data_IF_689251071325
#
_entry.id   IF_689251071325
#
_cell.length_a   1.000
_cell.length_b   1.000
_cell.length_c   1.000
_cell.angle_alpha   90.00
_cell.angle_beta   90.00
_cell.angle_gamma   90.00
#
_symmetry.space_group_name_H-M   'P 1'
#
loop_
_entity.id
_entity.type
_entity.pdbx_description
1 polymer ?
#
# COMPACT_ATOMS: atom_id res chain seq x y z
N UNK A 1 28.75 -8.35 -6.79
CA UNK A 1 27.48 -9.70 -6.33
C UNK A 1 28.22 -9.14 -5.12
N UNK A 2 27.11 -8.53 -4.18
CA UNK A 2 27.64 -8.18 -2.75
C UNK A 2 26.33 -9.12 -1.83
N UNK A 3 26.43 -10.60 -1.66
CA UNK A 3 25.90 -10.74 -0.70
C UNK A 3 25.53 -10.46 0.95
N UNK A 4 24.56 -9.69 0.71
CA UNK A 4 23.63 -9.70 2.29
C UNK A 4 23.37 -10.98 2.49
N UNK A 5 24.40 -11.27 3.90
CA UNK A 5 23.70 -12.06 4.65
C UNK A 5 22.89 -12.03 6.00
N UNK A 6 21.52 -12.61 5.73
CA UNK A 6 20.94 -11.94 6.72
C UNK A 6 20.89 -13.33 7.31
N UNK A 7 21.24 -13.47 8.38
CA UNK A 7 21.37 -14.25 9.41
C UNK A 7 19.78 -14.41 10.09
N UNK A 8 19.27 -15.29 9.84
CA UNK A 8 17.29 -15.15 10.07
C UNK A 8 17.55 -16.04 11.67
N UNK A 9 17.39 -15.63 12.46
CA UNK A 9 16.66 -16.23 13.60
C UNK A 9 15.60 -16.87 13.46
N UNK A 10 15.46 -18.30 13.11
CA UNK A 10 14.76 -19.35 13.27
C UNK A 10 13.68 -19.05 14.25
N UNK A 11 12.30 -18.47 14.13
CA UNK A 11 11.65 -18.56 14.78
C UNK A 11 10.90 -17.07 15.14
N UNK A 12 11.63 -15.97 14.12
CA UNK A 12 10.75 -14.75 13.97
C UNK A 12 9.93 -14.64 12.98
N UNK A 13 8.84 -14.01 13.18
CA UNK A 13 7.57 -13.98 12.19
C UNK A 13 8.04 -13.15 10.78
N UNK A 14 7.53 -13.34 9.87
CA UNK A 14 8.38 -12.48 8.83
C UNK A 14 7.78 -10.67 8.84
N UNK A 15 8.69 -10.11 8.23
CA UNK A 15 8.54 -8.91 8.27
C UNK A 15 8.07 -8.16 7.66
N UNK A 16 7.52 -7.21 8.14
CA UNK A 16 6.27 -6.50 7.36
C UNK A 16 6.70 -4.86 6.61
N UNK A 17 6.70 -4.81 5.60
CA UNK A 17 6.80 -3.27 5.34
C UNK A 17 5.79 -2.40 4.59
N UNK A 18 5.53 -1.44 5.00
CA UNK A 18 4.07 -0.77 5.29
C UNK A 18 4.67 0.56 4.76
N UNK A 19 4.46 0.78 3.07
CA UNK A 19 4.78 1.78 2.13
C UNK A 19 3.36 2.85 2.14
N UNK A 20 3.79 4.37 2.86
CA UNK A 20 2.81 5.14 2.64
C UNK A 20 2.81 5.78 1.61
N UNK A 21 1.32 5.51 0.66
CA UNK A 21 1.31 5.95 -0.69
C UNK A 21 0.05 7.29 -1.29
N UNK A 22 -0.38 7.67 -2.19
CA UNK A 22 -1.07 8.68 -2.50
C UNK A 22 -2.62 7.67 -3.36
N UNK A 23 -3.55 8.22 -3.28
CA UNK A 23 -4.77 8.10 -3.97
C UNK A 23 -4.30 8.89 -5.50
N UNK A 24 -3.39 10.04 -5.42
CA UNK A 24 -2.97 10.92 -6.43
C UNK A 24 -2.11 9.93 -7.66
N UNK A 25 -1.77 8.52 -7.38
CA UNK A 25 -1.30 7.31 -8.40
C UNK A 25 -2.21 6.48 -8.93
N UNK A 26 -3.36 6.83 -8.89
CA UNK A 26 -4.70 6.01 -9.51
C UNK A 26 -5.89 7.05 -9.45
N UNK A 27 -5.52 8.73 -9.71
CA UNK A 27 -6.23 9.51 -10.02
C UNK A 27 -5.97 10.29 -11.28
N UNK A 28 -6.81 11.43 -11.52
CA UNK A 28 -6.43 12.13 -12.85
C UNK A 28 -5.08 13.21 -12.74
N UNK A 29 -4.55 13.63 -13.24
CA UNK A 29 -3.49 14.63 -13.16
C UNK A 29 -4.06 15.90 -12.01
N UNK A 30 -3.59 16.04 -11.27
CA UNK A 30 -3.71 17.48 -10.31
C UNK A 30 -2.52 18.62 -10.28
N UNK A 31 -2.71 19.27 -11.20
CA UNK A 31 -1.92 20.80 -11.10
C UNK A 31 -1.25 21.09 -10.25
N UNK A 32 0.27 21.06 -10.46
CA UNK A 32 0.88 21.43 -9.11
C UNK A 32 1.51 20.19 -8.34
N UNK A 33 0.87 19.36 -8.47
CA UNK A 33 1.26 18.13 -7.29
C UNK A 33 2.21 16.97 -8.23
N UNK A 34 2.72 17.28 -9.61
CA UNK A 34 2.83 16.28 -10.03
C UNK A 34 4.46 15.59 -9.83
N UNK A 35 5.35 16.49 -9.19
CA UNK A 35 6.24 16.30 -8.36
C UNK A 35 6.33 15.08 -7.33
N UNK A 36 5.41 15.36 -6.53
CA UNK A 36 4.69 14.67 -5.68
C UNK A 36 4.02 13.58 -5.76
N UNK A 37 3.22 13.13 -6.74
CA UNK A 37 2.89 12.21 -7.45
C UNK A 37 3.45 10.84 -7.75
N UNK A 38 4.58 11.90 -8.82
CA UNK A 38 5.49 10.76 -9.22
C UNK A 38 6.63 10.29 -8.42
N UNK A 39 6.89 10.93 -7.51
CA UNK A 39 7.50 10.55 -6.04
C UNK A 39 7.10 9.72 -5.32
N UNK A 40 5.30 9.55 -5.55
CA UNK A 40 4.99 8.24 -4.21
C UNK A 40 4.46 7.02 -5.56
N UNK A 41 4.30 7.66 -7.01
CA UNK A 41 4.12 6.83 -7.73
C UNK A 41 5.68 5.45 -7.82
N UNK A 42 6.82 6.21 -7.58
CA UNK A 42 7.87 5.58 -8.25
C UNK A 42 8.38 4.50 -6.51
N UNK A 43 7.78 5.05 -5.35
CA UNK A 43 7.91 4.18 -4.15
C UNK A 43 6.84 3.02 -4.70
N UNK A 44 5.65 2.70 -4.82
CA UNK A 44 5.00 1.98 -4.97
C UNK A 44 5.04 0.69 -5.92
N UNK A 45 5.81 1.40 -7.16
CA UNK A 45 6.63 0.93 -8.41
C UNK A 45 7.82 -0.37 -7.46
N UNK A 46 8.76 0.53 -6.29
CA UNK A 46 9.57 -0.49 -6.13
C UNK A 46 9.15 -0.96 -4.44
N UNK A 47 7.79 -0.89 -4.04
CA UNK A 47 7.44 -1.75 -3.38
C UNK A 47 6.40 -3.21 -4.00
N UNK A 48 6.18 -3.01 -5.08
CA UNK A 48 6.13 -4.20 -5.91
C UNK A 48 6.85 -5.49 -6.28
N UNK A 49 8.60 -4.75 -6.56
CA UNK A 49 9.30 -5.46 -6.93
C UNK A 49 9.78 -6.14 -6.10
N UNK A 50 9.82 -5.02 -4.62
CA UNK A 50 10.50 -6.09 -3.38
C UNK A 50 9.55 -6.97 -2.58
N UNK A 51 8.25 -6.81 -3.09
CA UNK A 51 7.31 -8.32 -2.62
C UNK A 51 7.71 -9.32 -3.68
N UNK A 52 7.43 -8.94 -5.03
CA UNK A 52 8.29 -10.33 -6.03
C UNK A 52 9.49 -10.88 -5.50
N UNK A 53 10.03 -10.35 -5.26
CA UNK A 53 11.63 -10.62 -5.22
C UNK A 53 11.61 -11.33 -3.64
N UNK A 54 11.03 -10.73 -3.19
CA UNK A 54 11.54 -11.05 -1.62
C UNK A 54 10.39 -12.06 -0.71
N UNK A 55 9.85 -12.73 -2.08
CA UNK A 55 8.79 -13.82 -1.28
C UNK A 55 8.99 -14.72 -0.23
N UNK A 56 8.08 -14.90 0.82
CA UNK A 56 8.22 -15.44 2.12
C UNK A 56 9.28 -15.07 3.03
N UNK A 57 9.99 -13.95 2.71
CA UNK A 57 11.20 -13.51 3.59
C UNK A 57 10.55 -11.86 3.94
N UNK A 58 9.99 -11.14 2.84
CA UNK A 58 9.51 -10.10 3.04
C UNK A 58 7.87 -9.93 2.76
N UNK A 59 7.24 -9.34 3.61
CA UNK A 59 5.49 -8.69 2.77
C UNK A 59 5.50 -7.47 2.75
N UNK A 60 5.18 -6.72 1.57
CA UNK A 60 5.24 -5.43 1.46
C UNK A 60 3.74 -4.89 0.87
N UNK A 61 2.94 -3.95 1.74
CA UNK A 61 2.28 -3.63 1.54
C UNK A 61 2.16 -2.02 1.13
N UNK A 62 1.03 -1.27 0.02
CA UNK A 62 1.26 -0.33 -0.26
C UNK A 62 -0.19 0.25 0.57
N UNK A 63 0.09 1.37 1.31
CA UNK A 63 -1.45 1.77 1.87
C UNK A 63 -1.83 2.99 1.51
N UNK A 64 -2.41 3.65 1.27
CA UNK A 64 -3.04 5.29 0.98
C UNK A 64 -3.26 5.28 2.48
N UNK A 65 -3.15 6.37 2.94
CA UNK A 65 -3.96 6.73 4.69
C UNK A 65 -4.85 7.43 4.87
N UNK A 66 -5.51 7.63 3.21
CA UNK A 66 -7.00 8.85 3.40
C UNK A 66 -6.13 9.77 3.60
N UNK A 67 -6.81 11.10 3.68
CA UNK A 67 -6.72 12.50 4.21
C UNK A 67 -5.88 12.15 5.84
N UNK A 68 -4.90 12.87 6.14
CA UNK A 68 -4.36 12.45 7.58
C UNK A 68 -4.29 14.20 7.27
N UNK A 69 -5.08 14.99 9.02
CA UNK A 69 -4.72 15.97 9.61
C UNK A 69 -3.51 16.60 9.25
N UNK A 70 -2.97 17.26 8.45
CA UNK A 70 -1.71 18.04 8.07
C UNK A 70 -1.61 19.19 6.75
N UNK A 71 -1.10 19.80 6.91
CA UNK A 71 -1.29 21.71 6.40
C UNK A 71 -1.60 20.93 4.94
N UNK A 72 -0.84 20.04 4.29
CA UNK A 72 -1.09 19.62 2.94
C UNK A 72 -2.63 18.96 3.10
N UNK A 73 -2.61 18.45 3.82
CA UNK A 73 -4.22 17.79 4.06
C UNK A 73 -5.44 18.87 4.03
N UNK A 74 -5.44 19.90 4.63
CA UNK A 74 -6.31 21.37 5.11
C UNK A 74 -5.89 22.17 3.73
N UNK A 75 -4.91 21.99 2.55
CA UNK A 75 -4.78 22.51 1.19
C UNK A 75 -6.37 21.70 0.66
N UNK A 76 -5.99 20.31 0.19
CA UNK A 76 -6.78 19.16 -0.07
C UNK A 76 -8.15 19.28 0.65
N UNK A 77 -8.51 19.53 1.75
CA UNK A 77 -9.39 19.91 2.05
C UNK A 77 -10.59 20.98 1.54
N UNK A 78 -9.88 21.94 1.49
CA UNK A 78 -10.27 23.79 0.91
C UNK A 78 -10.30 23.07 -0.71
N UNK A 79 -10.50 21.98 -1.34
CA UNK A 79 -10.29 21.90 -2.44
C UNK A 79 -11.73 20.90 -2.79
N UNK A 80 -12.02 20.51 -1.57
CA UNK A 80 -13.33 19.61 -1.42
C UNK A 80 -13.38 18.14 -1.02
N UNK A 81 -11.99 17.63 -0.93
CA UNK A 81 -11.84 16.10 -0.72
C UNK A 81 -11.75 16.00 1.19
N UNK A 82 -12.83 15.21 1.50
CA UNK A 82 -12.82 14.55 2.85
C UNK A 82 -13.07 12.62 2.94
N UNK A 83 -12.40 12.51 3.55
CA UNK A 83 -12.47 11.38 3.67
C UNK A 83 -12.22 11.08 5.43
N UNK A 84 -12.67 10.28 6.15
CA UNK A 84 -12.44 9.58 7.59
C UNK A 84 -11.10 8.91 7.85
N UNK A 85 -10.74 9.60 8.88
CA UNK A 85 -9.31 8.56 8.95
C UNK A 85 -9.65 7.67 10.43
N UNK A 86 -8.64 6.16 9.78
CA UNK A 86 -8.55 5.13 10.94
C UNK A 86 -7.26 4.79 11.13
N UNK A 87 -6.82 5.10 12.00
CA UNK A 87 -4.96 4.43 12.78
C UNK A 87 -5.46 2.88 12.98
N UNK A 88 -6.09 2.19 12.84
CA UNK A 88 -5.77 1.10 13.42
C UNK A 88 -6.16 -0.11 11.73
N UNK A 89 -6.05 0.56 11.08
CA UNK A 89 -6.15 -0.02 9.76
C UNK A 89 -4.45 -0.77 9.39
N UNK A 90 -3.49 0.15 9.83
CA UNK A 90 -2.40 0.00 9.60
C UNK A 90 -1.41 -1.28 10.27
N UNK A 91 -2.39 -1.34 11.97
CA UNK A 91 -1.88 -1.92 12.73
C UNK A 91 -2.41 -3.40 11.66
N UNK A 92 -3.98 -3.54 11.59
CA UNK A 92 -3.88 -4.69 10.99
C UNK A 92 -3.63 -5.13 9.61
N UNK A 93 -3.05 -4.22 8.89
CA UNK A 93 -2.38 -4.44 7.57
C UNK A 93 -0.83 -4.83 8.08
N UNK A 94 -0.36 -4.62 9.17
CA UNK A 94 0.88 -5.30 9.66
C UNK A 94 -0.05 -6.51 10.05
N UNK A 95 -0.57 -7.06 10.38
CA UNK A 95 -1.07 -8.27 11.28
C UNK A 95 -1.05 -10.07 10.41
N UNK A 96 -1.08 -10.39 10.37
CA UNK A 96 -0.96 -12.13 9.67
C UNK A 96 -2.56 -12.28 9.06
N UNK A 97 -3.40 -11.48 9.63
CA UNK A 97 -4.78 -11.44 8.72
C UNK A 97 -4.59 -10.90 7.52
N UNK A 98 -3.83 -10.29 7.23
CA UNK A 98 -3.39 -9.36 5.82
C UNK A 98 -2.70 -9.98 5.02
N UNK A 99 -2.12 -11.02 5.63
CA UNK A 99 -1.23 -11.69 4.27
C UNK A 99 -1.41 -11.88 3.01
N UNK A 100 -2.61 -11.83 2.83
CA UNK A 100 -3.06 -11.93 0.94
C UNK A 100 -2.82 -10.72 0.43
N UNK A 101 -2.29 -9.45 1.40
CA UNK A 101 -2.58 -8.50 0.55
C UNK A 101 -0.73 -8.06 0.30
N UNK A 102 0.39 -9.02 0.10
CA UNK A 102 1.24 -8.68 -0.23
C UNK A 102 1.30 -8.31 -1.35
N UNK A 103 2.26 -7.21 -1.96
CA UNK A 103 2.38 -6.29 -3.32
C UNK A 103 1.04 -5.97 -3.40
N UNK A 104 -0.16 -5.46 -2.53
CA UNK A 104 -1.19 -4.41 -3.00
C UNK A 104 -1.05 -3.46 -2.43
N UNK A 105 -2.22 -2.78 -3.11
CA UNK A 105 -1.98 -1.05 -3.19
C UNK A 105 -3.36 -1.19 -2.34
N UNK A 106 -3.90 -0.96 -1.01
CA UNK A 106 -4.98 -0.57 -0.44
C UNK A 106 -5.37 0.72 0.29
N UNK A 107 -6.52 1.06 0.55
CA UNK A 107 -6.72 2.25 1.26
C UNK A 107 -7.31 1.82 2.75
N UNK A 108 -7.04 2.91 3.73
CA UNK A 108 -7.22 2.87 5.09
C UNK A 108 -8.56 2.65 5.54
N UNK A 109 -9.30 3.31 4.88
CA UNK A 109 -10.60 3.44 4.82
C UNK A 109 -11.29 2.47 4.16
N UNK A 110 -10.65 1.92 4.19
CA UNK A 110 -11.88 0.32 3.54
C UNK A 110 -12.09 -0.44 4.74
N UNK A 111 -13.33 -1.56 4.44
CA UNK A 111 -13.83 -2.18 5.51
C UNK A 111 -12.72 -3.71 5.44
N UNK A 112 -12.48 -3.86 6.33
CA UNK A 112 -11.85 -5.11 7.03
C UNK A 112 -12.19 -6.34 6.82
N UNK A 113 -13.38 -6.65 7.23
CA UNK A 113 -14.05 -7.52 6.87
C UNK A 113 -14.68 -8.23 5.33
N UNK A 114 -14.64 -7.03 4.60
CA UNK A 114 -14.88 -6.97 2.59
C UNK A 114 -13.49 -7.46 2.04
N UNK A 115 -12.33 -7.09 2.81
CA UNK A 115 -10.81 -7.21 2.81
C UNK A 115 -11.07 -8.73 2.99
N UNK A 116 -11.75 -9.21 3.63
CA UNK A 116 -10.86 -10.77 4.20
C UNK A 116 -11.85 -11.45 3.43
N UNK A 117 -13.37 -11.55 3.29
CA UNK A 117 -14.31 -12.07 2.36
C UNK A 117 -13.87 -11.82 0.75
N UNK A 118 -12.62 -10.98 0.25
CA UNK A 118 -12.25 -11.00 -0.78
C UNK A 118 -10.83 -11.55 -1.35
N UNK A 119 -10.81 -12.20 0.04
CA UNK A 119 -9.12 -12.91 -0.45
C UNK A 119 -9.11 -13.73 -1.64
N UNK A 120 -9.85 -14.60 -1.99
CA UNK A 120 -9.72 -15.50 -3.37
C UNK A 120 -9.42 -14.57 -4.58
N UNK A 121 -10.22 -13.85 -4.76
CA UNK A 121 -10.39 -12.87 -5.75
C UNK A 121 -8.66 -12.00 -5.74
N UNK A 122 -8.38 -11.11 -4.36
CA UNK A 122 -7.28 -10.89 -4.56
C UNK A 122 -6.09 -11.27 -5.04
N UNK A 123 -5.62 -12.60 -4.26
CA UNK A 123 -4.53 -13.56 -3.94
C UNK A 123 -4.06 -14.55 -5.72
N UNK A 124 -5.71 -14.46 -6.16
CA UNK A 124 -5.90 -15.38 -7.57
C UNK A 124 -5.76 -14.54 -8.72
N UNK A 125 -5.48 -12.81 -8.43
CA UNK A 125 -5.73 -11.61 -9.22
C UNK A 125 -4.89 -10.66 -9.47
N UNK A 126 -5.28 -9.76 -10.58
CA UNK A 126 -4.39 -8.70 -10.84
C UNK A 126 -5.17 -7.49 -9.57
N UNK A 127 -6.13 -8.06 -8.53
CA UNK A 127 -6.85 -7.03 -7.95
C UNK A 127 -5.92 -6.27 -6.78
N UNK A 128 -6.56 -5.03 -7.04
CA UNK A 128 -5.46 -4.09 -5.90
C UNK A 128 -4.06 -3.93 -6.26
N UNK A 129 -3.38 -4.48 -7.76
CA UNK A 129 -2.10 -4.51 -8.26
C UNK A 129 -1.85 -2.85 -9.15
N UNK A 130 -1.33 -2.26 -9.79
CA UNK A 130 -0.87 -1.20 -10.47
C UNK A 130 -0.79 -1.63 -11.82
N UNK A 131 -1.53 -2.03 -12.73
CA UNK A 131 -1.49 -2.72 -13.64
C UNK A 131 -2.70 -2.56 -14.80
N UNK A 132 -2.44 -2.32 -16.07
CA UNK A 132 -3.45 -1.73 -16.96
C UNK A 132 -4.71 -3.17 -16.62
N UNK A 133 -5.51 -2.91 -16.59
CA UNK A 133 -6.81 -3.58 -16.55
C UNK A 133 -7.96 -3.58 -18.04
N UNK A 134 -7.89 -4.44 -18.89
CA UNK A 134 -8.40 -4.57 -20.02
C UNK A 134 -8.30 -3.36 -20.88
N UNK A 135 -9.07 -3.45 -22.08
CA UNK A 135 -9.49 -2.24 -23.02
C UNK A 135 -11.01 -2.08 -22.32
#
# INVERSE_FOLDING_TARGET
MLAITTSGQEGASQPVLIVLNTAGSIMPPLPGMGGYVASKMSSLKLAEYLASENKNKLRVISVHPGLIQTPMAEELEKAGLRFPYDDNFLVWAASQEAAFLNGKFVFANWDVEELKASVGKIEGGADLSLMLRGL
#
